data_IF_760138094754
#
_entry.id   IF_760138094754
#
_cell.length_a   1.000
_cell.length_b   1.000
_cell.length_c   1.000
_cell.angle_alpha   90.00
_cell.angle_beta   90.00
_cell.angle_gamma   90.00
#
_symmetry.space_group_name_H-M   'P 1'
#
loop_
_entity.id
_entity.type
_entity.pdbx_description
1 polymer ?
#
# COMPACT_ATOMS: atom_id res chain seq x y z
N UNK A 1 11.25 23.06 -12.08
CA UNK A 1 11.59 22.22 -13.02
C UNK A 1 10.53 21.50 -14.44
N UNK A 2 10.77 21.03 -15.54
CA UNK A 2 10.23 20.23 -16.41
C UNK A 2 9.82 18.36 -15.46
N UNK A 3 8.98 18.63 -16.08
CA UNK A 3 8.51 17.41 -16.23
C UNK A 3 9.38 15.65 -16.53
N UNK A 4 10.33 16.16 -17.13
CA UNK A 4 11.40 15.30 -17.51
C UNK A 4 12.31 15.30 -16.59
N UNK A 5 12.77 16.31 -15.75
CA UNK A 5 13.40 16.50 -14.89
C UNK A 5 13.48 15.91 -13.42
N UNK A 6 11.62 16.77 -13.16
CA UNK A 6 11.52 15.92 -12.01
C UNK A 6 10.98 14.08 -11.88
N UNK A 7 11.05 13.97 -13.43
CA UNK A 7 10.87 12.46 -12.98
C UNK A 7 11.93 11.75 -13.08
N UNK A 8 13.21 12.38 -13.26
CA UNK A 8 14.54 11.87 -13.10
C UNK A 8 14.92 11.99 -11.40
N UNK A 9 14.77 13.40 -10.82
CA UNK A 9 15.16 13.70 -9.37
C UNK A 9 14.30 12.67 -8.31
N UNK A 10 12.61 12.77 -9.03
CA UNK A 10 11.52 11.79 -8.07
C UNK A 10 11.84 10.43 -8.11
N UNK A 11 12.22 9.93 -9.09
CA UNK A 11 12.20 8.73 -9.69
C UNK A 11 11.35 7.84 -10.02
N UNK A 12 9.57 9.09 -10.39
CA UNK A 12 8.66 8.70 -10.77
C UNK A 12 8.92 8.66 -12.54
N UNK A 13 7.47 7.58 -12.66
CA UNK A 13 7.26 8.21 -14.08
C UNK A 13 6.60 8.89 -14.40
N UNK A 14 6.51 9.81 -15.78
CA UNK A 14 5.67 11.32 -15.93
C UNK A 14 4.25 10.64 -16.03
N UNK A 15 4.02 9.49 -16.53
CA UNK A 15 2.30 9.26 -16.22
C UNK A 15 2.31 9.13 -14.92
N UNK A 16 3.17 8.74 -13.81
CA UNK A 16 2.91 8.35 -12.28
C UNK A 16 2.28 9.78 -11.71
N UNK A 17 3.51 10.94 -12.35
CA UNK A 17 3.42 12.34 -12.12
C UNK A 17 1.71 13.10 -12.25
N UNK A 18 1.53 12.88 -13.58
CA UNK A 18 0.50 13.22 -13.67
C UNK A 18 -0.85 12.50 -13.49
N UNK A 19 -0.50 11.38 -13.01
CA UNK A 19 -1.88 10.43 -12.20
C UNK A 19 -2.15 11.77 -10.82
N UNK A 20 -0.81 11.56 -10.09
CA UNK A 20 -0.89 12.18 -8.54
C UNK A 20 -0.92 13.76 -8.87
N UNK A 21 -0.89 14.39 -9.95
CA UNK A 21 -1.48 15.82 -10.28
C UNK A 21 -2.91 15.42 -10.14
N UNK A 22 -3.19 15.05 -11.01
CA UNK A 22 -5.33 14.49 -11.21
C UNK A 22 -5.78 13.96 -9.83
N UNK A 23 -5.02 13.22 -8.77
CA UNK A 23 -5.80 12.73 -7.57
C UNK A 23 -5.06 13.95 -6.65
N UNK A 24 -4.50 15.24 -6.99
CA UNK A 24 -4.46 16.42 -6.09
C UNK A 24 -3.03 15.88 -5.20
N UNK A 25 -2.62 14.88 -5.55
CA UNK A 25 -1.20 14.65 -4.21
C UNK A 25 -0.32 15.55 -4.39
N UNK A 26 -0.16 16.28 -5.58
CA UNK A 26 1.21 17.25 -5.64
C UNK A 26 0.29 18.58 -6.34
N UNK A 27 1.23 19.90 -5.70
CA UNK A 27 0.95 20.79 -6.35
C UNK A 27 0.55 21.06 -8.15
N UNK A 28 -0.37 21.84 -8.51
CA UNK A 28 -0.28 21.94 -9.51
C UNK A 28 0.33 22.42 -10.00
N UNK A 29 0.74 22.35 -11.30
CA UNK A 29 2.30 22.99 -12.27
C UNK A 29 1.77 23.95 -12.39
N UNK A 30 2.68 25.38 -12.11
CA UNK A 30 3.07 26.27 -12.92
C UNK A 30 2.75 26.48 -14.37
N UNK A 31 2.11 27.32 -15.17
CA UNK A 31 2.11 27.42 -16.76
C UNK A 31 3.50 28.44 -17.15
N UNK A 32 4.46 28.00 -18.14
CA UNK A 32 5.01 29.06 -18.46
C UNK A 32 5.04 28.58 -20.32
N UNK A 33 4.17 29.46 -20.29
CA UNK A 33 3.42 29.20 -21.84
C UNK A 33 3.12 27.78 -21.89
N UNK A 34 3.63 27.69 -22.70
CA UNK A 34 3.12 25.68 -23.65
C UNK A 34 3.56 24.55 -22.54
N UNK A 35 4.69 25.27 -21.57
CA UNK A 35 5.18 24.03 -20.64
C UNK A 35 4.70 24.48 -19.11
N UNK A 36 4.72 22.93 -18.56
CA UNK A 36 4.13 22.86 -17.34
C UNK A 36 5.81 23.01 -16.41
N UNK A 37 5.61 23.91 -15.67
CA UNK A 37 6.69 23.95 -14.24
C UNK A 37 6.16 23.63 -12.99
N UNK A 38 6.95 22.59 -12.34
CA UNK A 38 7.11 21.90 -11.09
C UNK A 38 7.94 22.78 -10.01
N UNK A 39 7.48 22.77 -8.94
CA UNK A 39 8.48 23.05 -7.79
C UNK A 39 8.94 22.06 -6.98
N UNK A 40 10.00 22.67 -6.32
CA UNK A 40 11.46 21.35 -5.98
C UNK A 40 10.28 20.83 -4.92
N UNK A 41 9.40 20.96 -3.97
CA UNK A 41 8.82 20.72 -2.69
C UNK A 41 7.92 19.45 -3.81
N UNK A 42 7.16 19.09 -5.12
CA UNK A 42 7.14 18.06 -5.37
C UNK A 42 7.77 16.82 -5.56
N UNK A 43 9.47 17.50 -5.52
CA UNK A 43 10.15 16.04 -5.36
C UNK A 43 10.03 15.06 -4.32
N UNK A 44 10.16 15.88 -3.09
CA UNK A 44 9.68 15.09 -1.69
C UNK A 44 8.30 14.68 -1.48
N UNK A 45 7.04 15.48 -2.11
CA UNK A 45 5.79 14.86 -1.70
C UNK A 45 5.68 13.22 -3.04
N UNK A 46 6.39 13.33 -4.02
CA UNK A 46 6.41 12.39 -5.04
C UNK A 46 7.32 11.20 -4.34
N UNK A 47 7.89 11.53 -3.40
CA UNK A 47 9.07 10.54 -3.22
C UNK A 47 7.95 9.75 -1.99
N UNK A 48 7.53 10.63 -1.05
CA UNK A 48 6.48 10.31 0.40
C UNK A 48 5.65 9.53 -0.56
N UNK A 49 4.75 9.46 -1.49
CA UNK A 49 4.26 8.90 -1.93
C UNK A 49 4.60 7.51 -2.51
N UNK A 50 5.63 7.88 -3.27
CA UNK A 50 6.08 6.28 -3.71
C UNK A 50 6.93 5.32 -2.55
N UNK A 51 6.95 5.98 -1.42
CA UNK A 51 7.28 5.39 -0.06
C UNK A 51 6.34 4.09 0.63
N UNK A 52 5.25 5.42 0.44
CA UNK A 52 3.98 4.79 0.93
C UNK A 52 3.26 3.42 0.23
N UNK A 53 3.78 3.89 -1.09
CA UNK A 53 3.15 2.82 -2.41
C UNK A 53 3.97 1.44 -2.34
N UNK A 54 5.20 1.42 -1.85
CA UNK A 54 6.21 0.47 -1.53
C UNK A 54 5.55 -0.11 -0.08
N UNK A 55 5.07 0.35 0.84
CA UNK A 55 4.58 -0.35 1.75
C UNK A 55 3.31 -0.55 1.91
N UNK A 56 2.82 -0.73 0.92
CA UNK A 56 1.53 -1.16 0.09
C UNK A 56 0.40 -0.26 0.44
N UNK A 57 -0.01 1.14 0.36
CA UNK A 57 -0.40 2.26 0.46
C UNK A 57 -1.21 2.20 -0.86
N UNK A 58 -2.66 2.35 -0.82
CA UNK A 58 -3.17 2.43 -2.09
C UNK A 58 -3.44 3.98 -2.44
N UNK A 59 -3.06 4.80 -3.58
CA UNK A 59 -3.11 5.95 -3.85
C UNK A 59 -4.43 6.58 -3.33
N UNK A 60 -5.60 5.69 -3.38
CA UNK A 60 -7.10 6.19 -2.58
C UNK A 60 -6.60 6.37 -1.35
N UNK A 61 -6.15 5.82 -0.77
CA UNK A 61 -6.54 5.86 0.94
C UNK A 61 -5.33 6.86 1.15
N UNK A 62 -3.99 7.12 0.21
CA UNK A 62 -3.14 8.84 0.26
C UNK A 62 -4.18 9.87 -0.01
N UNK A 63 -5.18 9.56 -0.96
CA UNK A 63 -6.12 10.78 -1.51
C UNK A 63 -6.57 11.05 -0.30
N UNK A 64 -7.81 10.04 0.33
CA UNK A 64 -8.44 10.00 1.86
C UNK A 64 -7.24 11.12 2.93
N UNK A 65 -6.44 9.93 3.01
CA UNK A 65 -5.59 10.92 4.30
C UNK A 65 -5.34 12.40 3.71
N UNK A 66 -5.07 13.07 2.76
CA UNK A 66 -3.97 14.21 2.35
C UNK A 66 -5.18 14.99 2.10
N UNK A 67 -6.52 14.72 1.51
CA UNK A 67 -7.80 15.46 1.34
C UNK A 67 -7.99 16.29 2.60
N UNK A 68 -8.25 15.91 3.85
CA UNK A 68 -8.45 16.09 4.78
C UNK A 68 -7.80 17.69 5.33
N UNK A 69 -6.93 18.38 4.39
CA UNK A 69 -6.25 19.56 4.43
C UNK A 69 -6.79 20.28 3.73
N UNK A 70 -7.43 21.51 3.58
CA UNK A 70 -7.41 22.61 3.53
C UNK A 70 -7.70 23.68 5.08
N UNK A 71 -7.77 22.92 6.25
CA UNK A 71 -7.80 24.26 7.33
C UNK A 71 -6.42 23.44 8.60
N UNK A 72 -6.11 22.36 8.22
CA UNK A 72 -5.27 21.88 9.48
C UNK A 72 -3.85 20.89 9.02
N UNK A 73 -2.84 21.36 8.75
CA UNK A 73 -1.39 20.52 8.54
C UNK A 73 -1.62 19.71 9.44
N UNK A 74 -2.01 19.68 11.03
CA UNK A 74 -1.75 18.63 11.51
C UNK A 74 -2.30 17.37 11.95
N UNK A 75 -3.73 18.13 11.29
CA UNK A 75 -4.75 16.97 11.18
C UNK A 75 -4.65 15.75 10.22
N UNK A 76 -3.86 16.06 8.89
CA UNK A 76 -3.62 14.89 8.18
C UNK A 76 -2.63 13.98 8.21
N UNK A 77 -1.48 14.40 9.21
CA UNK A 77 -0.36 13.67 9.55
C UNK A 77 -0.66 12.73 10.51
N UNK A 78 -2.34 13.10 11.46
CA UNK A 78 -2.69 11.86 12.07
C UNK A 78 -3.63 11.15 11.71
N UNK A 79 -4.67 11.80 10.71
CA UNK A 79 -5.15 10.42 9.53
C UNK A 79 -4.10 9.58 9.15
N UNK A 80 -2.91 9.60 8.37
CA UNK A 80 -1.95 9.29 8.13
C UNK A 80 -1.14 7.92 8.76
N UNK A 81 -0.89 8.62 10.26
CA UNK A 81 -0.51 8.23 10.80
C UNK A 81 -1.50 6.58 11.48
N UNK A 82 -2.65 6.71 11.79
CA UNK A 82 -3.66 5.79 11.98
C UNK A 82 -3.85 4.82 11.11
N UNK A 83 -4.00 5.32 9.79
CA UNK A 83 -3.69 4.38 8.86
C UNK A 83 -2.62 3.51 8.80
N UNK A 84 -1.67 3.94 8.92
CA UNK A 84 -0.18 2.81 9.16
C UNK A 84 -0.71 2.35 10.26
N UNK A 85 -1.02 2.25 11.40
CA UNK A 85 -1.45 1.72 12.69
C UNK A 85 -2.48 0.26 12.10
N UNK A 86 -3.46 0.60 11.79
CA UNK A 86 -4.67 -0.54 10.75
C UNK A 86 -3.70 -0.87 10.09
N UNK A 87 -2.98 -0.90 8.97
CA UNK A 87 -2.53 -1.21 8.26
C UNK A 87 -1.48 -2.81 8.94
N UNK A 88 -0.64 -1.79 9.95
CA UNK A 88 0.42 -2.98 10.67
C UNK A 88 -0.50 -4.03 11.07
N UNK A 89 -1.24 -3.72 12.35
CA UNK A 89 -2.79 -4.59 12.51
C UNK A 89 -2.95 -5.77 11.57
N UNK A 90 -3.36 -4.93 10.35
CA UNK A 90 -3.70 -6.32 9.13
C UNK A 90 -2.73 -7.26 8.95
N UNK A 91 -1.10 -6.74 8.78
CA UNK A 91 -0.32 -7.24 8.27
C UNK A 91 -0.18 -8.62 9.38
N UNK A 92 -0.08 -7.84 10.85
CA UNK A 92 -0.01 -8.84 12.34
C UNK A 92 -0.42 -9.77 11.85
N UNK A 93 -2.10 -9.44 11.90
CA UNK A 93 -2.50 -10.79 11.88
C UNK A 93 -2.63 -11.73 10.54
N UNK A 94 -2.29 -11.26 9.58
CA UNK A 94 -1.58 -12.02 8.24
C UNK A 94 -0.75 -13.30 8.78
N UNK A 95 0.44 -11.95 9.45
CA UNK A 95 1.65 -13.55 9.91
C UNK A 95 1.29 -14.23 10.71
N UNK A 96 0.26 -13.90 11.85
CA UNK A 96 -0.20 -14.44 13.14
C UNK A 96 -1.30 -16.06 12.47
N UNK A 97 -1.71 -15.74 11.24
CA UNK A 97 -2.43 -16.98 10.71
C UNK A 97 -1.45 -17.79 9.61
N UNK A 98 -0.54 -17.34 9.33
CA UNK A 98 0.42 -18.07 8.36
C UNK A 98 1.38 -18.77 9.51
N UNK A 99 1.69 -18.01 10.40
CA UNK A 99 2.71 -19.15 11.58
C UNK A 99 1.47 -20.37 11.69
N UNK A 100 0.40 -19.91 12.48
CA UNK A 100 -0.38 -21.06 12.65
C UNK A 100 -0.71 -21.86 11.50
N UNK A 101 -1.04 -21.92 10.46
CA UNK A 101 -0.57 -22.94 8.82
C UNK A 101 0.30 -23.89 8.99
N UNK A 102 1.44 -22.94 9.35
CA UNK A 102 2.95 -23.03 9.11
C UNK A 102 3.08 -24.94 10.01
N UNK A 103 2.50 -24.28 11.52
CA UNK A 103 2.74 -25.31 12.31
C UNK A 103 1.97 -26.03 12.33
N UNK A 104 0.45 -26.27 11.40
CA UNK A 104 -0.73 -27.32 11.18
C UNK A 104 0.45 -28.25 10.04
N UNK A 105 1.04 -27.49 9.21
CA UNK A 105 2.12 -28.35 7.75
C UNK A 105 2.98 -28.80 8.51
N UNK A 106 3.62 -28.32 9.76
CA UNK A 106 5.28 -29.30 10.38
C UNK A 106 4.35 -30.29 11.00
N UNK A 107 3.60 -30.78 11.87
CA UNK A 107 2.39 -30.83 12.43
C UNK A 107 2.19 -32.37 11.44
N UNK A 108 1.69 -32.29 10.67
CA UNK A 108 1.04 -32.79 9.51
C UNK A 108 2.19 -33.89 8.86
N UNK A 109 3.44 -33.04 8.82
CA UNK A 109 4.74 -33.85 8.17
C UNK A 109 5.31 -34.60 9.13
N UNK A 110 5.61 -34.25 10.01
CA UNK A 110 5.58 -34.74 11.83
C UNK A 110 4.90 -36.43 12.14
N UNK A 111 3.25 -36.43 12.03
CA UNK A 111 3.00 -37.39 11.65
C UNK A 111 3.19 -38.32 10.73
N UNK A 112 2.81 -37.77 9.65
CA UNK A 112 3.36 -38.68 8.37
C UNK A 112 4.82 -39.46 8.46
N UNK A 113 5.36 -38.62 8.86
CA UNK A 113 7.08 -39.68 9.02
C UNK A 113 7.72 -40.41 10.33
N UNK A 114 6.36 -40.49 11.18
CA UNK A 114 6.57 -41.39 12.13
C UNK A 114 5.29 -42.74 12.51
N UNK A 115 3.85 -42.15 11.50
CA UNK A 115 3.34 -43.57 10.41
C UNK A 115 2.83 -43.43 9.31
N UNK A 116 3.69 -44.12 8.75
CA UNK A 116 3.47 -43.91 6.90
C UNK A 116 2.09 -44.61 6.65
N UNK A 117 0.87 -45.31 7.19
CA UNK A 117 -0.05 -45.51 7.34
C UNK A 117 -0.84 -44.41 6.91
N UNK A 118 -1.72 -44.35 5.64
CA UNK A 118 -2.20 -42.96 5.06
C UNK A 118 -3.10 -42.33 6.22
N UNK A 119 -3.07 -41.58 6.85
CA UNK A 119 -3.29 -40.71 7.99
C UNK A 119 -5.30 -39.99 7.09
N UNK A 120 -6.15 -40.88 8.23
CA UNK A 120 -7.32 -40.42 7.67
C UNK A 120 -7.83 -39.21 8.16
N UNK A 121 -6.47 -38.17 7.72
CA UNK A 121 -7.57 -36.59 7.60
C UNK A 121 -8.83 -35.96 6.72
N UNK A 122 -9.35 -36.36 8.55
CA UNK A 122 -10.74 -35.38 8.48
C UNK A 122 -10.53 -33.98 8.97
N UNK A 123 -9.85 -33.21 7.59
CA UNK A 123 -9.90 -31.85 7.73
C UNK A 123 -11.22 -31.09 7.79
N UNK A 124 -11.19 -30.52 8.43
CA UNK A 124 -13.05 -29.65 8.16
C UNK A 124 -12.53 -28.75 6.68
N UNK A 125 -13.32 -29.54 5.77
CA UNK A 125 -12.91 -28.45 4.09
C UNK A 125 -14.13 -27.44 4.16
N UNK A 126 -13.68 -26.30 4.92
CA UNK A 126 -14.46 -24.98 5.32
C UNK A 126 -14.86 -24.67 4.24
N UNK A 127 -15.75 -24.71 3.81
CA UNK A 127 -17.11 -24.41 2.47
C UNK A 127 -16.43 -23.12 1.98
N UNK A 128 -15.72 -22.58 0.77
CA UNK A 128 -15.75 -21.41 0.09
C UNK A 128 -17.05 -20.57 0.46
N UNK A 129 -16.40 -19.08 0.51
CA UNK A 129 -17.54 -18.59 0.26
C UNK A 129 -18.55 -18.02 -0.70
N UNK A 130 -19.62 -18.44 -0.71
CA UNK A 130 -20.43 -18.18 -1.48
C UNK A 130 -19.55 -16.82 -2.62
N UNK A 131 -19.37 -16.63 -3.77
CA UNK A 131 -19.21 -15.69 -4.85
C UNK A 131 -20.81 -14.96 -5.01
N UNK A 132 -21.30 -13.83 -4.79
CA UNK A 132 -22.05 -12.94 -4.93
C UNK A 132 -21.79 -12.58 -6.32
N UNK A 133 -22.65 -12.96 -7.08
CA UNK A 133 -23.47 -12.15 -8.80
C UNK A 133 -23.92 -11.03 -8.19
#
# INVERSE_FOLDING_TARGET
MYIGELAKKSGATRKAIYLYEQLGLIPKPMRKGSYRIYADVAIHQIQTIRCAQALGFKLKELVEALASNTSDPGSSMALMLKQIELKRLTIQSQIDAAQAQLQLLNQFEDELRHSPELINCELPVDSSPKGKL
#
